data_IF_589475272853
#
_entry.id   IF_589475272853
#
_cell.length_a   1.000
_cell.length_b   1.000
_cell.length_c   1.000
_cell.angle_alpha   90.00
_cell.angle_beta   90.00
_cell.angle_gamma   90.00
#
_symmetry.space_group_name_H-M   'P 1'
#
loop_
_entity.id
_entity.type
_entity.pdbx_description
1 polymer ?
#
# COMPACT_ATOMS: atom_id res chain seq x y z
N UNK A 1 3.70 1.06 16.54
CA UNK A 1 3.16 1.01 15.23
C UNK A 1 4.18 1.68 14.00
N UNK A 2 4.54 0.61 13.17
CA UNK A 2 5.12 1.39 12.27
C UNK A 2 4.46 1.13 10.76
N UNK A 3 3.88 1.67 10.07
CA UNK A 3 3.10 1.35 9.03
C UNK A 3 3.16 2.60 8.08
N UNK A 4 3.34 2.19 6.79
CA UNK A 4 3.52 3.09 5.59
C UNK A 4 2.49 2.52 4.41
N UNK A 5 1.44 3.29 4.54
CA UNK A 5 0.48 2.50 2.79
C UNK A 5 0.07 3.92 2.05
N UNK A 6 -0.15 3.65 0.60
CA UNK A 6 -0.60 4.01 0.11
C UNK A 6 -2.35 4.31 -0.24
N UNK A 7 -2.34 5.20 0.75
CA UNK A 7 -3.84 5.82 0.50
C UNK A 7 -4.57 5.78 -0.55
N UNK A 8 -4.17 6.83 -1.19
CA UNK A 8 -4.26 6.92 -2.64
C UNK A 8 -3.91 7.16 -3.82
N UNK A 9 -4.05 6.45 -4.63
CA UNK A 9 -3.36 6.15 -5.86
C UNK A 9 -3.74 7.33 -7.36
N UNK A 10 -2.59 7.47 -7.85
CA UNK A 10 -2.17 8.52 -8.79
C UNK A 10 -3.29 7.67 -9.85
N UNK A 11 -4.25 8.40 -10.25
CA UNK A 11 -5.26 7.92 -11.86
C UNK A 11 -5.22 8.84 -12.29
N UNK A 12 -4.77 8.50 -13.84
CA UNK A 12 -4.94 9.57 -15.34
C UNK A 12 -6.16 8.64 -15.81
N UNK A 13 -7.54 9.09 -15.71
CA UNK A 13 -8.50 8.54 -16.66
C UNK A 13 -9.26 9.45 -17.79
N UNK A 14 -8.89 8.36 -18.71
CA UNK A 14 -8.73 9.23 -20.28
C UNK A 14 -10.60 8.49 -20.56
N UNK A 15 -11.15 9.64 -20.67
CA UNK A 15 -12.62 9.99 -21.23
C UNK A 15 -12.76 8.98 -22.81
N UNK A 16 -14.27 9.07 -23.14
CA UNK A 16 -14.95 8.16 -24.72
C UNK A 16 -13.85 8.93 -25.88
N UNK A 17 -13.34 10.06 -25.55
CA UNK A 17 -12.84 11.10 -26.54
C UNK A 17 -11.40 10.95 -27.09
N UNK A 18 -10.80 9.92 -25.98
CA UNK A 18 -9.47 9.46 -26.11
C UNK A 18 -8.49 10.47 -25.75
N UNK A 19 -7.26 10.22 -26.30
CA UNK A 19 -6.11 11.00 -25.57
C UNK A 19 -4.82 10.63 -27.30
N UNK A 20 -3.99 11.70 -27.47
CA UNK A 20 -2.77 11.61 -27.54
C UNK A 20 -1.79 12.64 -27.13
N UNK A 21 -0.86 11.65 -26.34
CA UNK A 21 0.34 12.34 -25.71
C UNK A 21 1.61 11.91 -25.93
N UNK A 22 2.13 12.68 -26.24
CA UNK A 22 4.16 12.49 -26.68
C UNK A 22 4.84 13.31 -25.91
N UNK A 23 5.43 12.57 -25.14
CA UNK A 23 6.70 12.79 -24.17
C UNK A 23 8.35 12.74 -25.30
N UNK A 24 8.71 13.48 -25.23
CA UNK A 24 10.20 13.47 -25.97
C UNK A 24 11.08 12.97 -25.73
N UNK A 25 11.59 12.49 -23.93
CA UNK A 25 12.65 11.68 -23.34
C UNK A 25 11.76 10.64 -22.56
N UNK A 26 11.66 11.34 -21.25
CA UNK A 26 11.39 10.21 -20.25
C UNK A 26 9.77 10.13 -20.02
N UNK A 27 9.10 8.98 -19.51
CA UNK A 27 7.82 8.87 -18.31
C UNK A 27 8.36 8.00 -17.42
N UNK A 28 7.77 8.22 -16.03
CA UNK A 28 7.89 7.21 -15.22
C UNK A 28 6.54 7.23 -14.72
N UNK A 29 5.88 5.92 -14.20
CA UNK A 29 5.03 5.91 -13.47
C UNK A 29 5.32 4.99 -11.45
N UNK A 30 5.11 5.74 -10.75
CA UNK A 30 5.43 5.23 -10.23
C UNK A 30 4.15 4.48 -9.10
N UNK A 31 3.35 3.56 -8.94
CA UNK A 31 2.49 3.04 -8.50
C UNK A 31 1.21 3.70 -9.52
N UNK A 32 1.45 4.14 -10.22
CA UNK A 32 0.37 4.70 -10.67
C UNK A 32 -0.25 3.72 -11.91
N UNK A 33 -1.79 4.35 -12.40
CA UNK A 33 -2.40 3.76 -13.52
C UNK A 33 -3.09 4.61 -14.43
N UNK A 34 -2.81 4.27 -15.26
CA UNK A 34 -3.79 4.98 -16.61
C UNK A 34 -4.65 3.82 -17.04
N UNK A 35 -6.11 4.53 -17.42
CA UNK A 35 -6.81 3.90 -17.68
C UNK A 35 -7.81 4.83 -19.27
N UNK A 36 -8.38 4.22 -20.42
CA UNK A 36 -9.15 4.53 -21.52
C UNK A 36 -10.42 3.93 -21.42
N UNK A 37 -11.29 4.96 -21.67
CA UNK A 37 -12.64 4.39 -22.28
C UNK A 37 -12.77 4.62 -23.78
N UNK A 38 -12.34 5.29 -24.60
CA UNK A 38 -11.79 5.20 -25.54
C UNK A 38 -11.03 3.73 -26.08
N UNK A 39 -11.61 3.74 -27.54
CA UNK A 39 -10.91 2.62 -28.46
C UNK A 39 -9.72 2.92 -28.38
N UNK A 40 -8.04 1.76 -28.20
CA UNK A 40 -7.16 1.53 -28.52
C UNK A 40 -6.58 2.42 -29.60
N UNK A 41 -7.08 2.87 -30.66
CA UNK A 41 -6.70 3.33 -31.90
C UNK A 41 -6.82 5.24 -31.30
N UNK A 42 -7.44 5.59 -30.44
CA UNK A 42 -7.65 6.65 -30.35
C UNK A 42 -7.29 7.01 -28.93
N UNK A 43 -6.40 6.47 -28.03
CA UNK A 43 -5.69 6.12 -26.66
C UNK A 43 -4.22 6.19 -26.90
N UNK A 44 -3.50 7.50 -27.70
CA UNK A 44 -2.33 7.19 -28.12
C UNK A 44 -1.53 7.70 -26.74
N UNK A 45 -0.43 7.16 -26.71
CA UNK A 45 0.91 7.52 -25.86
C UNK A 45 2.12 7.07 -26.34
N UNK A 46 3.08 8.42 -26.80
CA UNK A 46 4.17 8.11 -26.96
C UNK A 46 5.51 8.32 -25.95
N UNK A 47 6.34 8.14 -25.84
CA UNK A 47 7.31 8.51 -25.33
C UNK A 47 8.84 8.20 -25.39
N UNK A 48 9.91 8.73 -25.56
CA UNK A 48 11.17 8.25 -25.58
C UNK A 48 11.51 6.79 -25.27
N UNK A 49 11.00 7.24 -23.88
CA UNK A 49 11.39 5.51 -22.93
C UNK A 49 10.91 5.59 -21.79
N UNK A 50 10.09 4.64 -21.17
CA UNK A 50 8.55 4.31 -20.18
C UNK A 50 9.84 3.20 -19.36
N UNK A 51 9.63 3.89 -18.14
CA UNK A 51 9.82 2.94 -16.85
C UNK A 51 8.39 3.37 -15.61
N UNK A 52 8.69 1.44 -14.54
CA UNK A 52 7.53 1.38 -14.11
C UNK A 52 8.05 1.07 -12.89
N UNK A 53 7.68 1.44 -11.67
CA UNK A 53 7.73 1.15 -10.25
C UNK A 53 6.57 1.00 -9.31
N UNK A 54 6.79 0.04 -8.49
CA UNK A 54 5.58 -0.34 -7.55
C UNK A 54 5.95 -0.13 -6.33
N UNK A 55 5.51 0.69 -5.29
CA UNK A 55 5.23 1.38 -4.06
C UNK A 55 5.15 -0.24 -2.91
N UNK A 56 6.02 -0.54 -2.06
CA UNK A 56 6.15 -1.50 -0.99
C UNK A 56 4.77 -0.93 0.52
N UNK A 57 3.90 -1.83 0.40
CA UNK A 57 3.18 -1.29 1.50
C UNK A 57 3.58 -2.09 2.88
N UNK A 58 3.63 -1.24 4.06
CA UNK A 58 3.58 -2.30 5.64
C UNK A 58 3.10 -2.11 6.31
N UNK A 59 2.53 -2.82 7.37
CA UNK A 59 2.53 -2.39 8.69
C UNK A 59 3.07 -3.62 9.73
N UNK A 60 3.65 -3.06 10.80
CA UNK A 60 4.41 -3.88 11.59
C UNK A 60 3.49 -3.56 13.38
N UNK A 61 3.23 -4.43 14.19
CA UNK A 61 2.63 -4.17 15.24
C UNK A 61 3.66 -4.86 16.14
N UNK A 62 4.32 -4.56 16.95
CA UNK A 62 5.00 -4.70 18.05
C UNK A 62 4.64 -4.14 19.27
N UNK A 63 3.67 -5.09 19.70
CA UNK A 63 3.40 -5.67 21.44
C UNK A 63 4.94 -5.47 22.43
N UNK A 64 4.83 -5.11 23.34
CA UNK A 64 5.98 -5.12 23.98
C UNK A 64 5.20 -5.70 25.49
N UNK A 65 4.94 -6.65 26.14
CA UNK A 65 4.74 -7.08 27.36
C UNK A 65 6.10 -6.24 28.34
N UNK A 66 6.05 -5.81 29.25
CA UNK A 66 7.55 -5.57 29.50
C UNK A 66 7.06 -6.70 31.67
N UNK A 67 7.16 -7.64 31.28
CA UNK A 67 7.13 -8.55 31.87
C UNK A 67 8.22 -7.56 33.40
N UNK A 68 7.56 -7.32 34.06
CA UNK A 68 8.47 -7.01 35.29
C UNK A 68 8.01 -8.13 36.48
N UNK A 69 9.01 -8.96 36.67
CA UNK A 69 8.54 -10.20 38.23
C UNK A 69 7.80 -9.44 39.36
N UNK A 70 7.20 -9.74 39.83
CA UNK A 70 6.43 -9.39 41.11
C UNK A 70 5.54 -9.36 41.72
N UNK A 71 5.36 -10.29 42.37
CA UNK A 71 3.72 -10.45 43.51
C UNK A 71 3.00 -11.51 43.01
N UNK A 72 2.60 -12.24 44.19
CA UNK A 72 1.12 -12.83 44.67
C UNK A 72 0.11 -12.40 44.44
N UNK A 73 -0.83 -13.18 44.13
CA UNK A 73 -2.21 -13.40 44.06
C UNK A 73 -3.50 -12.47 44.46
N UNK A 74 -3.36 -12.00 42.97
CA UNK A 74 -4.68 -11.41 42.82
C UNK A 74 -4.80 -11.43 41.03
N UNK A 75 -6.24 -11.11 40.65
CA UNK A 75 -6.43 -11.08 39.06
C UNK A 75 -6.11 -9.56 38.74
N UNK A 76 -4.14 -9.62 38.27
CA UNK A 76 -3.95 -7.95 38.01
C UNK A 76 -4.02 -8.21 36.41
N UNK A 77 -4.21 -6.62 36.20
CA UNK A 77 -4.23 -6.36 34.43
C UNK A 77 -3.51 -6.69 34.23
N UNK A 78 -1.83 -6.66 34.58
CA UNK A 78 -1.14 -7.49 34.18
C UNK A 78 -1.16 -8.84 33.39
N UNK A 79 -1.73 -10.00 34.10
CA UNK A 79 -2.20 -10.88 33.37
C UNK A 79 -3.24 -10.84 32.24
N UNK A 80 -3.76 -9.87 31.85
CA UNK A 80 -4.89 -9.90 30.60
C UNK A 80 -3.80 -9.30 29.25
N UNK A 81 -2.60 -8.25 30.15
CA UNK A 81 -1.43 -8.02 28.81
C UNK A 81 -0.64 -9.16 28.21
N UNK A 82 -0.83 -10.19 29.42
CA UNK A 82 0.41 -11.41 29.14
C UNK A 82 -0.29 -12.06 28.37
N UNK A 83 -1.78 -12.65 28.07
CA UNK A 83 -2.07 -12.85 27.52
C UNK A 83 -2.67 -12.38 26.09
N UNK A 84 -2.81 -11.27 25.91
CA UNK A 84 -2.06 -10.97 24.66
C UNK A 84 -0.83 -10.98 23.93
N UNK A 85 -0.22 -11.63 24.70
CA UNK A 85 1.24 -12.53 24.10
C UNK A 85 2.22 -11.28 23.50
N UNK A 86 3.55 -11.35 23.34
CA UNK A 86 4.29 -10.89 22.68
C UNK A 86 4.27 -11.08 21.25
N UNK A 87 3.20 -10.29 20.65
CA UNK A 87 2.73 -10.52 19.13
C UNK A 87 3.83 -9.46 18.17
N UNK A 88 4.68 -10.09 17.12
CA UNK A 88 5.00 -9.33 16.30
C UNK A 88 4.28 -9.92 14.99
N UNK A 89 3.18 -9.37 14.04
CA UNK A 89 2.72 -8.92 13.49
C UNK A 89 3.15 -8.48 12.21
N UNK A 90 3.27 -8.55 11.26
CA UNK A 90 3.48 -7.63 10.17
C UNK A 90 2.97 -8.20 8.82
N UNK A 91 2.51 -7.10 8.25
CA UNK A 91 1.96 -7.65 6.78
C UNK A 91 2.03 -6.81 5.72
N UNK A 92 2.10 -6.90 4.50
CA UNK A 92 2.84 -6.44 3.23
C UNK A 92 2.13 -6.05 2.42
N UNK A 93 1.86 -5.33 1.25
CA UNK A 93 0.79 -5.63 0.08
C UNK A 93 1.58 -4.44 -0.61
N UNK A 94 1.68 -3.91 -2.23
CA UNK A 94 2.21 -3.26 -2.91
C UNK A 94 0.74 -2.66 -3.96
N UNK A 95 1.34 -1.49 -4.52
CA UNK A 95 0.75 -0.62 -4.63
C UNK A 95 1.64 -0.19 -6.18
N UNK A 96 1.18 -1.42 -7.83
CA UNK A 96 1.92 -0.99 -8.41
C UNK A 96 0.96 -0.16 -9.76
N UNK A 97 2.70 -0.03 -10.46
CA UNK A 97 2.10 0.94 -11.66
C UNK A 97 1.55 -0.03 -12.89
N UNK A 98 0.41 0.88 -13.41
CA UNK A 98 -0.46 0.15 -14.16
C UNK A 98 -0.62 0.41 -15.76
N UNK A 99 -0.70 0.69 -16.94
CA UNK A 99 -1.22 1.09 -18.03
C UNK A 99 -2.38 0.13 -18.75
N UNK A 100 -3.64 0.65 -18.81
CA UNK A 100 -4.81 -0.27 -19.16
C UNK A 100 -4.23 -0.68 -20.90
N UNK A 101 -4.83 -1.98 -21.61
CA UNK A 101 -4.73 -2.42 -22.74
C UNK A 101 -5.45 -1.21 -23.78
N UNK A 102 -6.55 -0.88 -23.47
CA UNK A 102 -6.84 0.19 -24.47
C UNK A 102 -5.80 1.32 -24.48
N UNK A 103 -4.62 1.62 -24.47
CA UNK A 103 -4.28 2.30 -24.39
C UNK A 103 -2.72 2.07 -25.56
N UNK A 104 -2.54 2.41 -26.66
CA UNK A 104 -1.34 2.33 -27.31
C UNK A 104 -0.21 2.95 -27.20
N UNK A 105 0.93 2.05 -27.04
CA UNK A 105 2.15 3.01 -26.29
C UNK A 105 3.40 2.64 -27.51
N UNK A 106 3.96 3.94 -27.97
CA UNK A 106 4.83 3.93 -28.40
C UNK A 106 6.29 4.02 -28.04
N UNK A 107 7.23 3.23 -28.01
CA UNK A 107 8.56 3.95 -27.20
C UNK A 107 9.74 4.24 -28.43
N UNK A 108 9.97 5.39 -28.70
CA UNK A 108 10.87 6.14 -30.07
C UNK A 108 12.36 6.37 -29.72
N UNK A 109 12.69 5.88 -28.30
CA UNK A 109 14.13 6.17 -28.06
C UNK A 109 14.58 4.46 -26.82
N UNK A 110 14.00 3.97 -26.96
CA UNK A 110 13.91 2.45 -25.99
C UNK A 110 14.31 1.65 -26.78
N UNK A 111 15.99 1.55 -26.87
CA UNK A 111 16.21 -0.26 -27.67
C UNK A 111 15.53 -1.22 -27.19
N UNK A 112 15.18 -1.45 -26.31
CA UNK A 112 14.05 -2.65 -25.37
C UNK A 112 13.24 -2.87 -25.72
N UNK A 113 12.21 -1.74 -26.81
CA UNK A 113 11.00 -1.28 -26.52
C UNK A 113 10.00 -2.74 -26.28
N UNK A 114 10.24 -3.65 -26.97
CA UNK A 114 9.01 -4.78 -27.02
C UNK A 114 9.29 -5.22 -25.57
N UNK A 115 10.56 -5.81 -24.99
CA UNK A 115 10.24 -6.30 -23.56
C UNK A 115 9.92 -5.26 -23.02
N UNK A 116 9.87 -4.06 -22.90
CA UNK A 116 9.84 -2.73 -21.60
C UNK A 116 8.01 -2.53 -22.11
N UNK A 117 7.73 -3.22 -22.75
CA UNK A 117 5.74 -3.57 -23.50
C UNK A 117 5.59 -4.46 -22.70
N UNK A 118 6.09 -5.64 -22.81
CA UNK A 118 5.72 -7.01 -22.44
C UNK A 118 5.82 -7.22 -21.29
N UNK A 119 6.78 -6.75 -20.35
CA UNK A 119 6.55 -6.27 -19.09
C UNK A 119 5.98 -5.62 -17.94
N UNK A 120 5.24 -4.94 -19.23
CA UNK A 120 4.36 -4.02 -18.46
C UNK A 120 3.26 -4.38 -18.19
N UNK A 121 2.70 -3.96 -16.90
CA UNK A 121 1.49 -4.38 -16.34
C UNK A 121 0.31 -3.32 -16.59
N UNK A 122 -0.55 -4.74 -17.40
CA UNK A 122 -1.96 -3.91 -17.93
C UNK A 122 -3.15 -4.19 -16.87
N UNK A 123 -3.07 -5.04 -15.86
CA UNK A 123 -4.42 -4.83 -14.77
C UNK A 123 -4.47 -3.40 -13.76
N UNK A 124 -5.03 -2.77 -14.30
CA UNK A 124 -5.56 -1.69 -13.48
C UNK A 124 -6.31 -1.58 -13.01
N UNK A 125 -6.67 -2.52 -12.22
CA UNK A 125 -8.51 -3.27 -11.48
C UNK A 125 -7.50 -3.49 -9.68
N UNK A 126 -6.57 -4.59 -10.07
CA UNK A 126 -5.83 -4.74 -8.84
C UNK A 126 -4.47 -3.89 -8.55
N UNK A 127 -4.00 -3.13 -8.99
CA UNK A 127 -3.20 -2.06 -9.15
C UNK A 127 -3.13 -0.98 -7.95
N UNK A 128 -4.15 -0.97 -6.61
CA UNK A 128 -3.74 -0.44 -5.39
C UNK A 128 -4.21 -1.84 -4.35
N UNK A 129 -3.06 -2.26 -3.95
CA UNK A 129 -3.91 -3.19 -2.58
C UNK A 129 -3.24 -3.01 -1.63
N UNK A 130 -4.00 -2.73 -0.61
CA UNK A 130 -3.81 -1.96 0.83
C UNK A 130 -3.62 -3.18 1.57
N UNK A 131 -2.79 -2.64 2.88
CA UNK A 131 -2.47 -3.18 3.81
C UNK A 131 -3.75 -3.55 4.77
N UNK A 132 -4.42 -4.82 4.58
CA UNK A 132 -5.66 -4.64 6.35
C UNK A 132 -4.90 -3.87 7.25
N UNK A 133 -5.45 -2.74 7.80
CA UNK A 133 -4.78 -2.52 9.35
C UNK A 133 -6.11 -3.71 10.04
N UNK A 134 -4.96 -4.22 11.16
CA UNK A 134 -5.28 -4.65 11.82
C UNK A 134 -6.72 -3.94 12.72
N UNK A 135 -7.66 -4.77 12.78
CA UNK A 135 -8.74 -3.86 13.54
C UNK A 135 -8.30 -3.49 15.26
N UNK A 136 -7.41 -2.60 15.76
CA UNK A 136 -6.58 -2.32 17.20
C UNK A 136 -7.94 -1.73 17.92
N UNK A 137 -8.80 -1.35 17.50
CA UNK A 137 -9.96 -1.31 18.23
C UNK A 137 -10.15 -2.24 19.65
N UNK A 138 -9.61 -2.85 19.53
CA UNK A 138 -9.95 -4.05 20.60
C UNK A 138 -8.38 -3.54 21.36
N UNK A 139 -7.02 -3.98 21.14
CA UNK A 139 -6.30 -3.97 22.00
C UNK A 139 -5.91 -2.33 22.06
N UNK A 140 -6.59 -1.22 21.66
CA UNK A 140 -6.16 0.10 22.62
C UNK A 140 -7.40 0.38 23.43
N UNK A 141 -8.79 -0.32 23.31
CA UNK A 141 -9.37 -0.10 24.19
C UNK A 141 -8.75 -1.02 25.63
N UNK A 142 -8.16 -2.36 25.42
CA UNK A 142 -7.36 -2.63 26.69
C UNK A 142 -6.54 -2.29 27.39
N UNK A 143 -5.68 -1.78 26.76
CA UNK A 143 -4.11 -0.72 27.15
C UNK A 143 -4.96 0.36 27.75
N UNK A 144 -5.97 1.58 27.54
CA UNK A 144 -6.64 2.18 27.91
C UNK A 144 -7.17 1.82 29.57
N UNK A 145 -7.89 0.56 29.46
CA UNK A 145 -8.56 0.44 30.72
C UNK A 145 -7.29 -0.27 31.33
N UNK A 146 -6.42 -0.86 31.32
CA UNK A 146 -5.23 -1.16 31.77
C UNK A 146 -4.99 -0.26 32.46
N UNK A 147 -4.59 0.93 31.72
CA UNK A 147 -3.63 2.32 32.79
C UNK A 147 -4.72 3.10 33.53
N UNK A 148 -6.24 3.02 33.33
CA UNK A 148 -7.11 3.47 34.07
C UNK A 148 -7.31 2.47 35.49
N UNK A 149 -6.98 0.94 35.18
CA UNK A 149 -7.07 0.99 36.48
C UNK A 149 -5.91 1.04 37.63
N UNK A 150 -4.47 0.77 36.34
CA UNK A 150 -3.02 1.24 37.78
C UNK A 150 -3.21 2.53 37.84
N UNK A 151 -4.24 3.43 37.45
CA UNK A 151 -3.88 5.47 37.76
C UNK A 151 -4.99 5.46 39.09
N UNK A 152 -5.99 4.16 38.89
CA UNK A 152 -6.66 4.67 40.62
C UNK A 152 -6.17 3.80 41.45
N UNK A 153 -5.39 2.72 41.18
CA UNK A 153 -4.66 1.99 42.76
C UNK A 153 -3.43 3.14 42.81
N UNK A 154 -3.24 3.60 42.62
CA UNK A 154 -2.49 4.66 43.22
C UNK A 154 -2.48 6.11 43.72
N UNK A 155 -3.93 6.30 44.43
CA UNK A 155 -4.71 7.04 44.81
C UNK A 155 -5.29 6.62 45.97
#
# INVERSE_FOLDING_TARGET
>A
MNTAQVENQTAIDIGKGGMDVKVKHHTHFEGAVMTSQAEKENSRFQAGTLTTSDIENHSELKTRSAAMSGGSGGVNPMSALSLLGNKNESERSTTRAAIGENIAITLTQDPNAETTLNHLNRDTQNANQKVTKHDISEVKETQELVKGIWNREKH
#
